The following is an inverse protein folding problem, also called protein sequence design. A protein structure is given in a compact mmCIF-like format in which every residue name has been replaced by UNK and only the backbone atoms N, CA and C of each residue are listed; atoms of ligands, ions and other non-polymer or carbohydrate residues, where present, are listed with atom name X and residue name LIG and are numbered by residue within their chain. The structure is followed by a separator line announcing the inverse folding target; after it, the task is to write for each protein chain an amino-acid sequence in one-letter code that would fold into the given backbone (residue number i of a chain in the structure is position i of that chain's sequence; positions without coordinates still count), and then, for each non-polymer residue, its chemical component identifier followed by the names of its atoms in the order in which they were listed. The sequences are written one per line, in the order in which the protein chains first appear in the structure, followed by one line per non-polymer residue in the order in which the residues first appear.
data_IF_205379969504
#
_entry.id   IF_205379969504
#
_cell.length_a   1.000
_cell.length_b   1.000
_cell.length_c   1.000
_cell.angle_alpha   90.00
_cell.angle_beta   90.00
_cell.angle_gamma   90.00
#
_symmetry.space_group_name_H-M   'P 1'
#
loop_
_entity.id
_entity.type
_entity.pdbx_description
1 polymer ?
#
# COMPACT_ATOMS: atom_id res chain seq x y z
N UNK A 1 42.47 -24.76 19.01
CA UNK A 1 42.03 -23.05 18.50
C UNK A 1 41.94 -22.39 20.28
N UNK A 2 42.34 -21.72 20.42
CA UNK A 2 42.32 -20.66 21.89
C UNK A 2 41.25 -19.80 21.69
N UNK A 3 40.65 -20.06 22.98
CA UNK A 3 39.00 -20.14 22.95
C UNK A 3 38.83 -18.64 22.97
N UNK A 4 39.89 -17.96 22.83
CA UNK A 4 39.81 -16.39 22.74
C UNK A 4 39.59 -16.00 21.20
N UNK A 5 40.53 -16.90 20.46
CA UNK A 5 39.29 -16.82 19.15
C UNK A 5 38.28 -16.77 18.72
N UNK A 6 37.33 -17.55 19.12
CA UNK A 6 36.16 -17.95 18.75
C UNK A 6 35.21 -16.87 19.26
N UNK A 7 35.13 -15.87 20.26
CA UNK A 7 34.83 -14.77 20.62
C UNK A 7 34.95 -13.32 19.01
N UNK A 8 36.29 -13.39 18.99
CA UNK A 8 36.93 -12.40 17.90
C UNK A 8 35.91 -12.62 16.46
N UNK A 9 35.95 -13.63 16.37
CA UNK A 9 34.83 -13.90 15.34
C UNK A 9 33.34 -13.88 15.17
N UNK A 10 32.83 -14.38 16.14
CA UNK A 10 31.69 -14.70 16.58
C UNK A 10 30.75 -12.94 16.55
N UNK A 11 31.43 -12.39 17.30
CA UNK A 11 31.07 -10.92 17.35
C UNK A 11 30.81 -10.16 16.17
N UNK A 12 32.04 -9.86 15.52
CA UNK A 12 31.62 -8.97 14.20
C UNK A 12 30.19 -9.81 13.38
N UNK A 13 30.54 -10.84 13.11
CA UNK A 13 29.15 -11.61 12.48
C UNK A 13 27.76 -11.67 12.94
N UNK A 14 28.18 -11.40 14.21
CA UNK A 14 26.77 -10.96 15.11
C UNK A 14 26.09 -9.24 15.04
N UNK A 15 27.30 -8.99 14.34
CA UNK A 15 26.71 -7.32 14.71
C UNK A 15 26.70 -6.80 12.92
N UNK A 16 27.26 -7.77 12.28
CA UNK A 16 27.11 -7.69 10.66
C UNK A 16 25.89 -8.26 10.11
N UNK A 17 25.15 -9.53 11.27
CA UNK A 17 23.54 -9.91 11.07
C UNK A 17 22.72 -9.42 11.32
N UNK A 18 22.83 -8.38 12.75
CA UNK A 18 22.03 -7.21 13.36
C UNK A 18 22.09 -6.20 12.76
N UNK A 19 22.80 -5.46 12.26
CA UNK A 19 23.21 -4.66 11.16
C UNK A 19 22.10 -4.65 10.18
N UNK A 20 22.24 -5.91 9.51
CA UNK A 20 21.72 -6.39 8.34
C UNK A 20 20.15 -6.47 8.58
N UNK A 21 19.78 -7.16 9.42
CA UNK A 21 18.46 -7.33 9.64
C UNK A 21 17.64 -6.04 10.23
N UNK A 22 18.13 -4.89 10.94
CA UNK A 22 17.68 -3.82 11.17
C UNK A 22 17.57 -2.74 9.87
N UNK A 23 18.51 -3.19 8.86
CA UNK A 23 18.68 -2.16 7.63
C UNK A 23 17.68 -2.65 6.66
N UNK A 24 17.47 -4.21 6.95
CA UNK A 24 16.34 -4.85 6.06
C UNK A 24 14.77 -4.03 6.50
N UNK A 25 15.12 -4.08 7.97
CA UNK A 25 13.51 -3.62 8.37
C UNK A 25 12.95 -2.35 8.95
N UNK A 26 14.03 -1.37 8.70
CA UNK A 26 14.31 0.04 8.28
C UNK A 26 13.73 0.54 7.22
N UNK A 27 14.91 0.01 6.53
CA UNK A 27 15.07 0.57 5.14
C UNK A 27 14.56 0.20 3.75
N UNK A 28 14.79 -1.60 4.37
CA UNK A 28 14.14 -2.67 3.23
C UNK A 28 13.04 -2.99 3.35
N UNK A 29 12.43 -4.07 2.93
CA UNK A 29 11.19 -5.12 2.75
C UNK A 29 10.32 -5.15 3.81
N UNK A 30 10.75 -4.78 5.13
CA UNK A 30 10.27 -5.45 6.24
C UNK A 30 8.86 -4.45 6.40
N UNK A 31 9.28 -3.14 6.30
CA UNK A 31 7.84 -2.04 6.10
C UNK A 31 6.68 -2.77 5.21
N UNK A 32 6.89 -3.57 4.09
CA UNK A 32 6.08 -4.04 3.15
C UNK A 32 5.11 -5.23 3.65
N UNK A 33 6.06 -5.98 4.03
CA UNK A 33 5.90 -7.64 5.34
C UNK A 33 5.29 -6.51 6.35
N UNK A 34 5.41 -5.58 6.89
CA UNK A 34 4.41 -5.50 8.14
C UNK A 34 2.97 -5.18 7.83
N UNK A 35 2.93 -4.26 6.34
CA UNK A 35 1.75 -3.78 6.01
C UNK A 35 0.94 -5.15 5.49
N UNK A 36 1.83 -6.03 4.76
CA UNK A 36 0.52 -7.45 4.28
C UNK A 36 0.49 -7.54 5.49
N UNK A 37 1.05 -8.05 6.75
CA UNK A 37 0.60 -9.00 7.85
C UNK A 37 -0.80 -8.21 8.23
N UNK A 38 -0.78 -7.05 8.04
CA UNK A 38 -1.80 -5.65 9.02
C UNK A 38 -2.96 -5.91 8.30
N UNK A 39 -2.65 -6.30 6.67
CA UNK A 39 -4.02 -6.53 5.69
C UNK A 39 -4.58 -7.68 5.75
N UNK A 40 -3.77 -8.63 5.97
CA UNK A 40 -4.26 -10.07 6.28
C UNK A 40 -5.06 -10.34 7.13
N UNK A 41 -4.17 -9.83 7.95
CA UNK A 41 -4.92 -9.69 9.83
C UNK A 41 -6.62 -9.25 9.89
N UNK A 42 -6.57 -7.78 8.83
CA UNK A 42 -7.66 -7.14 8.98
C UNK A 42 -8.64 -8.25 8.08
N UNK A 43 -8.36 -8.74 6.72
CA UNK A 43 -9.49 -9.37 6.11
C UNK A 43 -9.99 -10.61 6.63
N UNK A 44 -9.06 -11.35 7.39
CA UNK A 44 -9.59 -12.70 8.76
C UNK A 44 -10.82 -11.96 9.54
N UNK A 45 -10.63 -10.79 9.94
CA UNK A 45 -11.74 -10.20 10.75
C UNK A 45 -11.69 -8.75 10.49
N UNK A 46 -12.66 -8.67 9.83
CA UNK A 46 -12.54 -6.69 9.32
C UNK A 46 -13.25 -5.74 9.85
N UNK A 47 -14.10 -6.50 11.39
CA UNK A 47 -14.98 -5.86 12.37
C UNK A 47 -13.41 -5.62 13.24
N UNK A 48 -12.58 -6.22 13.63
CA UNK A 48 -11.46 -6.43 14.94
C UNK A 48 -11.03 -4.44 14.97
N UNK A 49 -10.40 -4.11 13.39
CA UNK A 49 -9.88 -2.83 13.19
C UNK A 49 -10.82 -1.82 12.66
N UNK A 50 -12.05 -1.05 12.88
CA UNK A 50 -12.76 -0.05 12.24
C UNK A 50 -12.02 1.37 12.27
N UNK A 51 -11.33 1.66 13.05
CA UNK A 51 -10.35 2.97 13.23
C UNK A 51 -9.33 2.76 12.04
N UNK A 52 -9.02 1.93 10.84
CA UNK A 52 -8.36 1.52 9.90
C UNK A 52 -9.38 2.12 8.66
N UNK A 53 -10.74 1.66 8.52
CA UNK A 53 -11.27 2.22 7.71
C UNK A 53 -11.55 3.50 7.04
N UNK A 54 -11.08 3.48 5.69
CA UNK A 54 -11.55 4.69 4.92
C UNK A 54 -13.22 4.81 4.30
N UNK A 55 -13.70 5.90 5.13
CA UNK A 55 -15.11 6.22 4.63
C UNK A 55 -15.27 6.92 3.38
N UNK A 56 -15.86 6.63 2.37
CA UNK A 56 -16.48 6.91 0.61
C UNK A 56 -16.52 8.14 0.99
N UNK A 57 -16.11 9.25 0.04
CA UNK A 57 -16.33 10.75 -0.51
C UNK A 57 -15.68 11.29 1.04
N UNK A 58 -14.90 11.14 1.59
CA UNK A 58 -14.25 11.68 2.46
C UNK A 58 -12.74 11.81 2.11
N UNK A 59 -12.66 13.28 2.28
CA UNK A 59 -11.60 14.35 1.92
C UNK A 59 -10.52 14.40 2.92
N UNK A 60 -9.27 14.23 2.57
CA UNK A 60 -7.91 14.48 3.18
C UNK A 60 -7.42 15.74 3.26
N UNK A 61 -7.41 16.72 4.32
CA UNK A 61 -7.25 18.10 4.19
C UNK A 61 -7.53 18.56 2.28
N UNK A 62 -6.71 19.25 2.19
CA UNK A 62 -6.58 19.64 0.39
C UNK A 62 -6.31 18.78 -0.53
N UNK A 63 -6.29 17.75 -0.13
CA UNK A 63 -6.24 16.95 -1.12
C UNK A 63 -7.07 17.14 -2.73
N UNK A 64 -6.89 16.86 -3.60
CA UNK A 64 -8.29 17.21 -4.77
C UNK A 64 -9.18 15.72 -4.66
N UNK A 65 -8.19 14.50 -4.26
CA UNK A 65 -9.20 13.19 -4.62
C UNK A 65 -10.05 13.09 -3.07
N UNK A 66 -11.49 12.52 -3.48
CA UNK A 66 -11.57 11.93 -2.15
C UNK A 66 -11.57 10.41 -2.29
N UNK A 67 -11.65 9.55 -1.14
CA UNK A 67 -12.01 8.52 -1.08
C UNK A 67 -13.00 7.05 -1.74
N UNK A 68 -12.75 7.00 -2.72
CA UNK A 68 -13.91 6.64 -4.13
C UNK A 68 -14.97 5.42 -3.19
N UNK A 69 -14.17 4.86 -2.31
CA UNK A 69 -14.96 3.74 -1.33
C UNK A 69 -15.01 3.49 0.03
N UNK A 70 -15.75 2.57 0.76
CA UNK A 70 -15.58 2.31 2.08
C UNK A 70 -13.93 1.08 2.05
N UNK A 71 -13.40 1.52 2.70
CA UNK A 71 -12.57 0.16 3.05
C UNK A 71 -11.05 0.30 4.00
N UNK A 72 -10.42 -0.08 4.10
CA UNK A 72 -8.89 -0.54 4.49
C UNK A 72 -7.95 -0.13 3.37
N UNK A 73 -7.12 0.92 3.49
CA UNK A 73 -5.78 0.69 2.56
C UNK A 73 -5.32 -0.20 2.75
N UNK A 74 -5.08 -1.50 1.80
CA UNK A 74 -3.66 -2.34 2.43
C UNK A 74 -2.71 -1.86 1.52
N UNK A 75 -2.31 -1.63 0.41
CA UNK A 75 -1.38 -1.35 -0.13
C UNK A 75 -0.89 -0.13 -0.92
N UNK A 76 0.12 0.48 -0.64
CA UNK A 76 0.76 1.96 -1.38
C UNK A 76 1.36 1.76 -2.19
N UNK A 77 1.45 3.30 -3.16
CA UNK A 77 2.51 3.42 -3.87
C UNK A 77 4.40 2.93 -3.58
N UNK A 78 4.59 1.77 -4.46
CA UNK A 78 6.03 1.48 -4.39
C UNK A 78 5.71 0.60 -2.96
N UNK A 79 5.10 -0.31 -2.22
CA UNK A 79 4.56 -0.98 -1.59
C UNK A 79 4.11 -1.93 -2.31
N UNK A 80 4.53 -3.38 -2.37
CA UNK A 80 3.95 -4.54 -3.38
C UNK A 80 3.97 -5.45 -2.36
N UNK A 81 2.99 -6.32 -2.62
CA UNK A 81 3.19 -7.70 -2.13
C UNK A 81 3.46 -8.99 -3.11
N UNK A 82 4.13 -8.82 -4.10
CA UNK A 82 4.87 -9.16 -5.57
C UNK A 82 6.03 -8.95 -5.45
N UNK A 83 7.08 -9.92 -5.08
CA UNK A 83 8.12 -9.88 -5.05
C UNK A 83 9.10 -9.30 -6.42
N UNK A 84 10.14 -8.29 -6.25
CA UNK A 84 10.32 -7.15 -7.51
C UNK A 84 9.75 -6.29 -8.45
N UNK A 85 8.08 -6.22 -7.96
CA UNK A 85 7.28 -5.41 -8.50
C UNK A 85 7.31 -3.99 -7.60
N UNK A 86 7.22 -2.78 -8.14
CA UNK A 86 6.79 -1.68 -7.67
C UNK A 86 5.17 -1.59 -8.22
N UNK A 87 4.31 -1.62 -7.35
CA UNK A 87 2.71 -1.29 -6.81
C UNK A 87 2.70 0.20 -7.22
N UNK A 88 2.07 0.83 -7.85
CA UNK A 88 1.43 1.75 -9.12
C UNK A 88 -0.01 2.34 -8.87
N UNK A 89 -0.74 2.39 -7.37
CA UNK A 89 -1.79 2.57 -6.97
C UNK A 89 -2.05 2.48 -5.71
N UNK A 90 -3.22 2.13 -5.12
CA UNK A 90 -3.66 2.12 -3.70
C UNK A 90 -4.63 0.51 -4.28
N UNK A 91 -4.19 0.07 -2.98
CA UNK A 91 -5.27 -1.27 -2.93
C UNK A 91 -5.96 -1.12 -2.28
N UNK A 92 -7.51 -0.33 -2.00
CA UNK A 92 -8.70 -0.52 -0.31
C UNK A 92 -9.62 -1.96 -0.88
N UNK A 93 -9.39 -2.35 0.03
CA UNK A 93 -10.39 -3.61 0.49
C UNK A 93 -11.42 -3.13 0.77
N UNK A 94 -12.71 -3.36 0.67
CA UNK A 94 -14.01 -3.14 0.94
C UNK A 94 -14.32 -3.65 2.28
N UNK A 95 -14.10 -5.29 2.61
CA UNK A 95 -14.60 -6.09 3.50
C UNK A 95 -15.80 -6.72 3.17
N UNK A 96 -16.11 -6.37 2.04
CA UNK A 96 -17.74 -6.98 1.67
C UNK A 96 -17.50 -8.46 0.09
N UNK A 97 -18.08 -9.20 -0.41
CA UNK A 97 -17.92 -9.84 -1.26
C UNK A 97 -17.98 -9.06 -2.52
N UNK A 98 -17.59 -9.30 -3.40
CA UNK A 98 -17.24 -9.23 -4.92
C UNK A 98 -18.60 -8.48 -5.65
N UNK A 99 -18.51 -7.20 -5.83
CA UNK A 99 -19.23 -6.33 -7.00
C UNK A 99 -20.61 -5.97 -5.70
N UNK A 100 -20.21 -5.73 -4.49
CA UNK A 100 -21.35 -5.50 -3.43
C UNK A 100 -20.39 -3.64 -3.10
N UNK A 101 -19.47 -3.59 -3.06
CA UNK A 101 -18.79 -2.41 -2.40
C UNK A 101 -18.91 -1.29 -3.07
N UNK A 102 -19.60 -0.34 -2.66
CA UNK A 102 -19.96 0.66 -4.00
C UNK A 102 -18.85 1.56 -4.25
N UNK A 103 -18.00 1.76 -5.77
CA UNK A 103 -17.04 2.68 -6.32
C UNK A 103 -17.73 3.85 -6.63
N UNK A 104 -17.10 5.25 -5.93
CA UNK A 104 -17.59 6.37 -6.95
C UNK A 104 -16.80 6.97 -7.45
N UNK A 105 -16.86 7.90 -8.15
CA UNK A 105 -15.75 8.90 -9.19
C UNK A 105 -14.51 9.39 -7.88
N UNK A 106 -13.32 9.54 -8.05
CA UNK A 106 -12.27 10.17 -6.90
C UNK A 106 -12.27 10.99 -6.72
N UNK A 107 -12.92 11.98 -8.67
CA UNK A 107 -12.54 13.52 -9.13
C UNK A 107 -13.19 13.53 -10.12
N UNK A 108 -13.85 14.72 -10.55
CA UNK A 108 -14.38 15.03 -11.72
C UNK A 108 -13.52 14.84 -13.10
N UNK A 109 -14.21 14.29 -13.92
CA UNK A 109 -13.61 13.95 -15.20
C UNK A 109 -14.65 13.01 -16.23
N UNK A 110 -13.95 12.62 -17.17
CA UNK A 110 -14.18 12.26 -18.48
C UNK A 110 -14.26 10.63 -18.50
N UNK A 111 -15.03 9.73 -18.37
CA UNK A 111 -14.95 8.16 -18.31
C UNK A 111 -14.17 8.11 -19.87
N UNK A 112 -13.51 7.27 -19.63
CA UNK A 112 -12.72 6.61 -21.01
C UNK A 112 -12.52 4.79 -20.36
N UNK A 113 -11.80 4.30 -21.31
CA UNK A 113 -11.50 3.00 -20.94
C UNK A 113 -10.10 2.72 -21.79
N UNK A 114 -9.34 1.66 -21.90
CA UNK A 114 -8.79 0.40 -22.76
C UNK A 114 -9.41 -0.44 -22.91
N UNK A 115 -8.49 -0.77 -24.42
CA UNK A 115 -9.54 -2.06 -24.58
C UNK A 115 -9.40 -3.55 -23.94
N UNK A 116 -7.84 -3.70 -23.72
CA UNK A 116 -7.63 -4.76 -23.08
C UNK A 116 -7.54 -4.89 -21.11
N UNK A 117 -8.10 -3.93 -20.73
CA UNK A 117 -8.48 -3.26 -19.75
C UNK A 117 -9.95 -4.19 -18.97
N UNK A 118 -10.07 -5.52 -18.15
CA UNK A 118 -11.08 -5.98 -17.68
C UNK A 118 -11.29 -4.93 -16.70
N UNK A 119 -12.56 -4.88 -16.09
CA UNK A 119 -13.28 -4.49 -15.73
C UNK A 119 -12.69 -3.60 -14.88
N UNK A 120 -12.01 -1.92 -15.96
CA UNK A 120 -11.37 -0.88 -15.26
C UNK A 120 -12.27 0.40 -15.78
N UNK A 121 -12.51 1.14 -15.03
CA UNK A 121 -13.06 2.58 -15.39
C UNK A 121 -11.61 3.85 -15.09
N UNK A 122 -11.54 4.59 -16.39
CA UNK A 122 -10.31 5.96 -15.99
C UNK A 122 -10.97 7.09 -16.15
N UNK A 123 -10.51 7.43 -15.36
CA UNK A 123 -11.38 8.92 -15.45
C UNK A 123 -10.09 10.05 -15.92
N UNK A 124 -10.28 10.33 -16.66
CA UNK A 124 -9.73 11.62 -17.54
C UNK A 124 -9.69 13.18 -16.92
N UNK A 125 -8.93 13.71 -16.24
CA UNK A 125 -8.85 15.00 -15.52
C UNK A 125 -8.80 15.78 -16.90
N UNK A 126 -9.43 17.14 -16.93
CA UNK A 126 -9.15 17.98 -18.17
C UNK A 126 -8.04 18.81 -17.81
N UNK A 127 -7.50 19.29 -16.50
CA UNK A 127 -6.67 19.51 -16.25
C UNK A 127 -5.98 18.38 -14.64
N UNK A 128 -4.10 18.31 -14.89
CA UNK A 128 -4.28 17.69 -13.33
C UNK A 128 -4.12 18.97 -12.23
N UNK A 129 -4.57 18.03 -11.39
CA UNK A 129 -4.83 19.05 -9.92
C UNK A 129 -3.74 19.19 -8.92
N UNK A 130 -2.87 19.32 -9.26
CA UNK A 130 -1.25 19.20 -8.79
C UNK A 130 -0.52 20.24 -9.64
N UNK A 131 -0.76 20.13 -10.83
CA UNK A 131 0.07 21.19 -11.44
C UNK A 131 -0.86 21.54 -13.10
N UNK A 132 -1.61 22.48 -12.99
CA UNK A 132 -2.97 23.20 -14.23
C UNK A 132 -2.00 23.34 -15.69
N UNK A 133 -0.67 23.41 -15.87
CA UNK A 133 -0.01 22.93 -16.75
C UNK A 133 0.34 22.10 -17.61
N UNK A 134 -0.82 20.97 -17.15
CA UNK A 134 -0.85 20.18 -17.61
C UNK A 134 -1.65 19.02 -17.80
N UNK A 135 -1.81 18.08 -18.34
CA UNK A 135 -3.43 17.01 -18.71
C UNK A 135 -2.70 15.33 -19.02
#
# INVERSE_FOLDING_TARGET
MSKKIFPLLIIPVMAAAVAGIYLFFTYGRGKAAARASQTFAWLNAPASRPDLMMTQGAQCGDAPFIFPTDGLIGFIWDVSFSMGHRHSGLDIFGGTGAGVTPIVAAYPGYLTRQEDWVSTVIIRAPEDPLDPSRQ
#
